data_IF_594108409541
#
_entry.id   IF_594108409541
#
_cell.length_a   1.000
_cell.length_b   1.000
_cell.length_c   1.000
_cell.angle_alpha   90.00
_cell.angle_beta   90.00
_cell.angle_gamma   90.00
#
_symmetry.space_group_name_H-M   'P 1'
#
loop_
_entity.id
_entity.type
_entity.pdbx_description
1 polymer ?
#
# COMPACT_ATOMS: atom_id res chain seq x y z
N UNK A 1 7.44 3.59 29.46
CA UNK A 1 6.94 4.37 28.36
C UNK A 1 5.78 4.83 28.08
N UNK A 2 5.26 5.77 27.50
CA UNK A 2 3.95 6.12 26.88
C UNK A 2 3.17 5.59 26.00
N UNK A 3 2.02 5.23 25.86
CA UNK A 3 1.23 4.86 24.86
C UNK A 3 1.49 6.02 23.58
N UNK A 4 1.70 5.19 22.48
CA UNK A 4 1.36 5.79 20.95
C UNK A 4 0.14 5.96 20.56
N UNK A 5 -0.53 7.34 20.39
CA UNK A 5 -1.91 7.72 19.86
C UNK A 5 -1.90 8.33 18.72
N UNK A 6 -1.60 8.16 17.39
CA UNK A 6 -1.72 8.86 16.09
C UNK A 6 -2.78 9.45 16.44
N UNK A 7 -2.77 11.08 15.72
CA UNK A 7 -4.31 11.37 15.10
C UNK A 7 -4.30 10.82 13.78
N UNK A 8 -3.61 10.35 12.89
CA UNK A 8 -3.92 9.69 11.49
C UNK A 8 -2.93 8.74 11.70
N UNK A 9 -3.14 7.47 10.92
CA UNK A 9 -2.19 6.66 10.58
C UNK A 9 -2.80 6.37 9.08
N UNK A 10 -1.89 6.68 8.24
CA UNK A 10 -1.78 6.30 6.57
C UNK A 10 -0.88 4.60 6.60
N UNK A 11 -2.00 3.30 5.92
CA UNK A 11 -1.34 2.24 5.48
C UNK A 11 -1.32 2.00 4.24
N UNK A 12 -0.33 1.27 3.58
CA UNK A 12 -0.58 0.86 2.26
C UNK A 12 -0.73 -0.88 2.34
N UNK A 13 -1.88 -1.60 1.70
CA UNK A 13 -2.70 -2.45 1.52
C UNK A 13 -2.87 -2.60 0.30
N UNK A 14 -2.91 -4.23 -0.03
CA UNK A 14 -3.17 -4.83 -1.75
C UNK A 14 -4.54 -4.32 -1.79
N UNK A 15 -5.45 -4.64 -1.37
CA UNK A 15 -7.18 -4.16 -1.76
C UNK A 15 -8.00 -4.04 -0.85
N UNK A 16 -8.95 -3.31 -0.91
CA UNK A 16 -10.04 -3.07 -0.17
C UNK A 16 -11.50 -3.34 -0.82
N UNK A 17 -12.76 -3.26 0.27
CA UNK A 17 -13.94 -2.76 -0.38
C UNK A 17 -13.92 -1.28 -0.11
N UNK A 18 -15.16 -0.69 -0.90
CA UNK A 18 -15.44 0.85 -0.44
C UNK A 18 -15.90 1.28 0.62
N UNK A 19 -16.18 0.49 1.69
CA UNK A 19 -16.19 0.84 3.08
C UNK A 19 -15.16 0.43 3.88
N UNK A 20 -14.06 0.36 3.37
CA UNK A 20 -12.89 -0.07 3.83
C UNK A 20 -12.60 -1.34 4.75
N UNK A 21 -13.44 -2.07 4.56
CA UNK A 21 -12.41 -3.87 4.64
C UNK A 21 -11.57 -4.31 3.98
N UNK A 22 -10.29 -4.05 4.46
CA UNK A 22 -9.18 -3.85 3.86
C UNK A 22 -8.09 -5.45 4.28
N UNK A 23 -7.87 -5.75 3.19
CA UNK A 23 -6.96 -6.87 3.27
C UNK A 23 -5.67 -6.64 2.75
N UNK A 24 -4.91 -7.56 3.57
CA UNK A 24 -3.44 -7.88 3.58
C UNK A 24 -2.94 -9.10 3.34
N UNK A 25 -1.69 -8.86 2.78
CA UNK A 25 -1.28 -10.60 3.02
C UNK A 25 0.68 -10.10 2.82
N UNK A 26 1.10 -11.07 3.17
CA UNK A 26 2.69 -10.71 2.94
C UNK A 26 3.32 -10.44 4.36
N UNK A 27 4.35 -9.93 4.58
CA UNK A 27 4.62 -9.14 5.62
C UNK A 27 3.80 -7.58 5.99
N UNK A 28 2.93 -7.54 7.44
CA UNK A 28 2.30 -6.51 8.01
C UNK A 28 2.54 -5.74 8.74
N UNK A 29 4.17 -5.80 9.00
CA UNK A 29 4.80 -5.27 9.98
C UNK A 29 3.89 -4.95 11.33
N UNK A 30 3.87 -3.37 11.47
CA UNK A 30 3.30 -2.81 12.71
C UNK A 30 1.89 -2.18 12.08
N UNK A 31 1.16 -2.68 11.09
CA UNK A 31 0.33 -1.61 10.30
C UNK A 31 -0.94 -1.99 11.08
N UNK A 32 -1.15 -2.87 11.32
CA UNK A 32 -2.58 -3.13 12.85
C UNK A 32 -2.58 -2.69 13.77
N UNK A 33 -1.36 -2.76 14.39
CA UNK A 33 -1.23 -1.51 16.00
C UNK A 33 -1.64 0.00 15.58
N UNK A 34 -0.65 0.08 14.41
CA UNK A 34 -0.57 1.71 14.10
C UNK A 34 -2.07 1.92 13.93
N UNK A 35 -2.94 1.83 12.60
CA UNK A 35 -3.84 1.93 12.32
C UNK A 35 -5.27 2.11 13.85
N UNK A 36 -5.36 0.67 14.80
CA UNK A 36 -5.91 0.87 15.61
C UNK A 36 -5.94 1.72 16.82
N UNK A 37 -4.30 2.29 16.78
CA UNK A 37 -3.75 3.10 17.81
C UNK A 37 -4.44 4.77 17.76
N UNK A 38 -4.63 4.80 16.20
CA UNK A 38 -5.01 5.58 15.56
C UNK A 38 -6.73 6.43 15.92
N UNK A 39 -6.62 7.84 15.99
CA UNK A 39 -7.91 8.50 15.70
C UNK A 39 -8.81 8.61 14.51
N UNK A 40 -7.36 8.13 13.64
CA UNK A 40 -8.42 8.45 11.82
C UNK A 40 -6.84 7.68 11.42
N UNK A 41 -7.68 6.72 9.89
CA UNK A 41 -7.26 6.05 9.35
C UNK A 41 -7.64 6.02 7.62
N UNK A 42 -6.83 6.19 7.17
CA UNK A 42 -6.26 6.05 6.02
C UNK A 42 -5.55 4.88 5.17
N UNK A 43 -6.54 4.26 4.05
CA UNK A 43 -6.01 3.00 3.66
C UNK A 43 -5.28 3.33 2.34
N UNK A 44 -4.37 3.50 1.62
CA UNK A 44 -4.24 3.67 0.46
C UNK A 44 -3.86 1.67 -0.47
N UNK A 45 -4.66 1.46 -1.78
CA UNK A 45 -4.80 0.74 -2.19
C UNK A 45 -4.55 -0.22 -3.44
N UNK A 46 -3.92 -0.66 -3.42
CA UNK A 46 -3.43 -1.19 -5.27
C UNK A 46 -5.19 -2.19 -5.84
N UNK A 47 -5.78 -2.08 -5.07
CA UNK A 47 -7.38 -2.97 -6.15
C UNK A 47 -8.11 -2.08 -5.19
N UNK A 48 -9.33 -2.01 -5.86
CA UNK A 48 -10.55 -1.94 -4.80
C UNK A 48 -11.46 -3.23 -5.48
N UNK A 49 -12.29 -3.56 -4.78
CA UNK A 49 -12.88 -5.00 -4.79
C UNK A 49 -14.22 -5.01 -4.23
N UNK A 50 -15.08 -5.81 -4.68
CA UNK A 50 -16.72 -5.70 -3.95
C UNK A 50 -16.33 -6.60 -2.74
N UNK A 51 -17.34 -6.19 -1.73
CA UNK A 51 -17.43 -6.63 -0.20
C UNK A 51 -17.35 -8.25 -0.51
N UNK A 52 -17.86 -8.89 -1.09
CA UNK A 52 -18.45 -10.36 -1.79
C UNK A 52 -16.60 -10.97 -1.75
N UNK A 53 -15.93 -10.18 -2.12
CA UNK A 53 -14.29 -10.65 -2.75
C UNK A 53 -13.73 -10.45 -0.99
N UNK A 54 -13.88 -9.87 -0.36
CA UNK A 54 -13.73 -9.84 1.28
C UNK A 54 -13.78 -10.57 1.86
N UNK A 55 -15.18 -11.03 1.94
CA UNK A 55 -16.24 -12.31 2.78
C UNK A 55 -15.31 -13.67 2.38
N UNK A 56 -14.89 -13.38 1.16
CA UNK A 56 -14.47 -14.79 0.47
C UNK A 56 -13.23 -15.57 1.05
N UNK A 57 -12.39 -14.25 1.77
CA UNK A 57 -11.56 -14.81 2.88
C UNK A 57 -11.14 -14.11 3.89
N UNK A 58 -11.75 -13.91 4.75
CA UNK A 58 -12.56 -12.93 6.49
C UNK A 58 -11.02 -12.65 6.62
N UNK A 59 -10.29 -14.17 6.69
CA UNK A 59 -8.79 -14.18 7.55
C UNK A 59 -7.90 -13.37 7.07
N UNK A 60 -8.02 -13.00 5.79
CA UNK A 60 -7.11 -11.81 4.92
C UNK A 60 -7.31 -10.27 5.58
N UNK A 61 -8.15 -10.09 6.42
CA UNK A 61 -8.75 -8.69 6.47
C UNK A 61 -8.48 -8.14 7.72
N UNK A 62 -7.98 -7.63 7.39
CA UNK A 62 -6.72 -6.90 8.34
C UNK A 62 -7.25 -5.38 9.19
N UNK A 63 -7.94 -4.85 8.64
CA UNK A 63 -8.83 -3.90 9.28
C UNK A 63 -10.21 -3.95 8.74
N UNK A 64 -11.25 -3.73 9.73
CA UNK A 64 -12.37 -3.99 9.51
C UNK A 64 -12.84 -2.34 8.88
N UNK A 65 -13.84 -2.33 8.36
CA UNK A 65 -14.68 -1.19 7.77
C UNK A 65 -14.86 -0.33 9.23
N UNK A 66 -15.02 -0.44 10.22
CA UNK A 66 -15.13 0.25 11.54
C UNK A 66 -14.01 0.65 11.70
N UNK A 67 -12.78 0.45 11.65
CA UNK A 67 -11.94 1.02 11.60
C UNK A 67 -10.76 2.31 10.74
N UNK A 68 -11.79 2.39 9.33
CA UNK A 68 -11.10 2.57 8.56
C UNK A 68 -12.08 3.98 7.90
N UNK A 69 -11.49 5.24 7.81
CA UNK A 69 -12.43 6.72 7.80
C UNK A 69 -12.14 6.76 6.23
N UNK A 70 -11.22 6.82 5.33
CA UNK A 70 -10.77 6.67 4.08
C UNK A 70 -10.27 5.80 3.25
N UNK A 71 -10.34 4.80 1.97
CA UNK A 71 -10.01 4.14 1.23
C UNK A 71 -9.15 5.04 0.35
N UNK A 72 -8.43 4.96 -0.47
CA UNK A 72 -7.77 5.82 -1.57
C UNK A 72 -7.45 5.08 -2.68
N UNK A 73 -7.68 4.80 -3.87
CA UNK A 73 -7.06 3.71 -4.98
C UNK A 73 -6.46 4.30 -5.32
N UNK A 74 -4.74 4.12 -5.07
CA UNK A 74 -3.31 4.87 -6.16
C UNK A 74 -2.73 3.10 -6.40
N UNK A 75 -2.85 2.61 -7.36
CA UNK A 75 -2.11 1.39 -7.98
C UNK A 75 -0.38 2.01 -7.85
N UNK A 76 0.35 1.42 -7.67
CA UNK A 76 1.72 1.59 -7.36
C UNK A 76 2.04 2.62 -6.50
N UNK A 77 1.42 2.63 -5.14
CA UNK A 77 1.05 3.79 -4.16
C UNK A 77 2.38 3.46 -3.30
N UNK A 78 3.19 2.42 -3.05
CA UNK A 78 4.14 2.10 -2.47
C UNK A 78 5.14 2.12 -3.01
N UNK A 79 5.36 2.59 -4.24
CA UNK A 79 6.88 2.45 -4.64
C UNK A 79 7.68 3.92 -3.72
N UNK A 80 8.62 3.78 -3.82
CA UNK A 80 10.15 2.52 -4.47
C UNK A 80 9.88 0.99 -3.42
N UNK A 81 9.01 0.90 -2.54
CA UNK A 81 8.95 -0.31 -1.23
C UNK A 81 8.00 -0.98 -2.62
N UNK A 82 8.18 -2.64 -2.22
CA UNK A 82 7.60 -3.47 -2.72
C UNK A 82 5.93 -3.77 -2.13
N UNK A 83 4.80 -4.28 -2.88
CA UNK A 83 3.84 -4.74 -2.42
C UNK A 83 2.98 -6.30 -3.20
N UNK A 84 3.56 -6.91 -2.19
CA UNK A 84 3.66 -8.57 -2.31
C UNK A 84 2.56 -9.24 -3.33
N UNK A 85 3.20 -9.65 -4.40
CA UNK A 85 1.96 -10.10 -5.61
C UNK A 85 1.09 -8.51 -6.90
N UNK A 86 1.77 -7.28 -6.08
CA UNK A 86 1.56 -6.59 -7.62
C UNK A 86 2.41 -5.63 -7.85
N UNK A 87 4.26 -5.56 -7.16
CA UNK A 87 5.61 -5.32 -7.74
C UNK A 87 6.29 -5.44 -6.87
N UNK A 88 7.99 -5.52 -6.97
CA UNK A 88 8.61 -5.94 -6.16
C UNK A 88 9.22 -4.17 -5.91
N UNK A 89 10.27 -4.49 -4.83
CA UNK A 89 11.00 -3.33 -4.41
C UNK A 89 11.99 -2.71 -5.50
N UNK A 90 11.89 -1.41 -5.49
CA UNK A 90 12.74 -0.60 -6.82
C UNK A 90 14.13 -0.19 -6.41
N UNK A 91 14.81 -1.56 -6.30
CA UNK A 91 16.21 -2.01 -5.75
C UNK A 91 17.74 -0.44 -6.23
N UNK A 92 17.26 0.16 -7.26
CA UNK A 92 17.68 0.95 -8.13
C UNK A 92 17.40 2.04 -7.44
N UNK A 93 16.04 2.02 -7.49
CA UNK A 93 16.33 3.74 -6.82
C UNK A 93 16.68 3.43 -5.07
N UNK A 94 16.41 2.47 -4.34
CA UNK A 94 17.21 2.68 -2.72
C UNK A 94 18.46 2.79 -3.05
N UNK A 95 19.42 2.38 -4.14
CA UNK A 95 20.78 2.59 -4.23
C UNK A 95 20.99 4.36 -4.73
N UNK A 96 20.41 4.48 -5.25
CA UNK A 96 20.70 6.06 -5.64
C UNK A 96 19.77 6.90 -5.19
N UNK A 97 19.03 6.59 -3.68
CA UNK A 97 18.79 7.47 -2.73
C UNK A 97 19.86 7.80 -1.74
N UNK A 98 21.01 6.94 -1.81
CA UNK A 98 22.04 7.65 -1.19
C UNK A 98 22.69 8.73 -1.51
N UNK A 99 22.74 8.77 -2.91
CA UNK A 99 23.50 10.00 -3.79
C UNK A 99 22.51 11.27 -3.40
N UNK A 100 20.82 10.59 -3.88
CA UNK A 100 20.20 12.17 -3.81
C UNK A 100 20.31 12.50 -2.38
N UNK A 101 20.25 11.93 -1.27
CA UNK A 101 19.90 12.39 0.41
C UNK A 101 21.62 13.11 0.63
N UNK A 102 22.66 12.69 0.36
CA UNK A 102 23.74 13.01 0.66
C UNK A 102 23.97 14.88 1.19
N UNK A 103 22.77 15.81 0.25
CA UNK A 103 22.85 17.43 0.56
C UNK A 103 21.51 17.70 0.15
N UNK A 104 21.47 18.75 0.87
CA UNK A 104 20.12 19.40 1.01
C UNK A 104 19.61 19.93 -0.40
N UNK A 105 20.64 20.48 -0.99
CA UNK A 105 20.53 20.94 -2.55
C UNK A 105 20.09 19.86 -3.53
N UNK A 106 20.77 18.77 -3.19
CA UNK A 106 20.22 17.69 -4.31
C UNK A 106 19.16 16.56 -3.64
N UNK A 107 18.38 16.67 -2.51
CA UNK A 107 17.55 16.39 -2.01
C UNK A 107 16.50 17.20 -2.42
N UNK A 108 16.33 18.84 -2.44
CA UNK A 108 15.30 19.65 -2.72
C UNK A 108 15.38 19.47 -4.07
N UNK A 109 16.18 19.63 -4.95
CA UNK A 109 16.31 19.30 -6.55
C UNK A 109 15.24 17.66 -6.53
N UNK A 110 15.41 16.63 -6.04
CA UNK A 110 14.61 15.84 -6.19
C UNK A 110 13.06 15.74 -5.44
N UNK A 111 12.86 16.40 -4.81
CA UNK A 111 11.47 16.60 -4.26
C UNK A 111 10.60 17.71 -5.37
N UNK A 112 11.50 18.59 -5.96
CA UNK A 112 10.79 19.24 -6.35
C UNK A 112 10.39 18.46 -7.90
N UNK A 113 11.32 17.92 -8.66
CA UNK A 113 10.62 17.23 -9.83
C UNK A 113 10.11 16.11 -9.34
N UNK A 114 9.95 15.32 -8.22
CA UNK A 114 9.61 13.99 -8.20
C UNK A 114 8.50 14.14 -7.15
N UNK A 115 7.85 15.43 -6.63
CA UNK A 115 6.57 15.78 -5.54
C UNK A 115 6.03 16.96 -6.26
N UNK A 116 6.79 17.86 -6.13
CA UNK A 116 6.17 19.26 -6.41
C UNK A 116 6.06 19.79 -7.90
N UNK A 117 6.45 18.93 -8.89
CA UNK A 117 6.19 19.45 -10.38
C UNK A 117 5.32 18.32 -10.90
N UNK A 118 5.18 16.96 -10.10
CA UNK A 118 4.17 16.33 -10.35
C UNK A 118 2.76 16.36 -9.60
N UNK A 119 1.54 16.69 -10.93
CA UNK A 119 0.75 17.31 -10.51
C UNK A 119 -0.72 16.32 -9.59
N UNK A 120 -0.11 14.52 -10.21
CA UNK A 120 -1.01 13.71 -9.71
C UNK A 120 0.09 12.38 -9.33
N UNK A 121 -0.57 11.40 -8.87
CA UNK A 121 -0.09 9.99 -9.13
C UNK A 121 0.09 9.13 -9.90
N UNK A 122 -1.01 9.70 -10.71
CA UNK A 122 -1.20 8.96 -12.20
C UNK A 122 0.45 9.37 -13.40
N UNK A 123 0.09 10.49 -12.93
CA UNK A 123 1.79 11.54 -13.92
C UNK A 123 2.63 10.84 -13.22
N UNK A 124 2.86 10.51 -11.51
CA UNK A 124 4.12 10.33 -11.05
C UNK A 124 4.23 8.52 -11.76
N UNK A 125 3.38 7.96 -12.07
CA UNK A 125 3.18 6.55 -12.41
C UNK A 125 3.36 6.81 -13.82
N UNK A 126 3.41 7.09 -14.51
CA UNK A 126 3.69 7.97 -15.86
C UNK A 126 4.76 8.35 -16.01
N UNK A 127 5.60 9.30 -15.31
CA UNK A 127 6.47 9.61 -15.70
C UNK A 127 8.14 8.30 -15.10
N UNK A 128 7.70 7.36 -14.17
CA UNK A 128 8.33 6.17 -13.39
C UNK A 128 8.47 5.53 -14.65
N UNK A 129 7.85 5.41 -16.02
CA UNK A 129 8.03 4.78 -17.05
C UNK A 129 7.67 3.52 -17.10
N UNK A 130 7.38 3.10 -18.45
CA UNK A 130 7.03 1.20 -18.59
C UNK A 130 7.98 0.52 -18.12
N UNK A 131 9.10 0.79 -18.76
CA UNK A 131 10.41 -0.04 -18.26
C UNK A 131 10.46 -0.55 -16.60
N UNK A 132 10.28 1.05 -15.99
CA UNK A 132 10.56 0.47 -14.87
C UNK A 132 9.34 -0.42 -13.74
N UNK A 133 8.20 -0.30 -14.72
CA UNK A 133 7.28 -0.92 -14.34
C UNK A 133 6.89 -2.44 -14.85
N UNK A 134 7.66 -2.23 -15.88
CA UNK A 134 8.34 -4.28 -16.75
C UNK A 134 9.55 -4.59 -15.77
N UNK A 135 10.20 -3.93 -15.13
CA UNK A 135 11.10 -4.45 -14.24
C UNK A 135 10.53 -4.92 -12.95
N UNK A 136 9.82 -4.29 -12.34
CA UNK A 136 9.18 -3.84 -11.40
C UNK A 136 8.21 -5.24 -10.76
N UNK A 137 7.57 -5.95 -12.05
CA UNK A 137 6.25 -6.59 -12.46
C UNK A 137 6.77 -8.32 -11.67
N UNK A 138 6.05 -8.45 -10.83
CA UNK A 138 5.77 -10.29 -10.21
C UNK A 138 5.27 -10.64 -11.23
N UNK A 139 6.03 -11.99 -10.78
CA UNK A 139 6.44 -13.52 -11.13
C UNK A 139 4.37 -13.71 -10.97
N UNK A 140 4.02 -15.23 -10.67
CA UNK A 140 2.52 -15.69 -10.56
C UNK A 140 3.59 -16.67 -9.58
N UNK A 141 2.65 -16.69 -8.65
CA UNK A 141 2.75 -17.81 -6.98
C UNK A 141 1.61 -17.42 -6.26
N UNK A 142 0.62 -18.46 -6.68
CA UNK A 142 -0.85 -18.67 -5.99
C UNK A 142 -0.12 -19.58 -4.50
N UNK A 143 -1.28 -18.83 -3.37
CA UNK A 143 -1.34 -19.98 -2.36
C UNK A 143 -2.08 -21.06 -2.58
N UNK A 144 -2.35 -22.13 -1.86
CA UNK A 144 -3.09 -23.12 -1.59
C UNK A 144 -4.55 -22.93 -0.75
N UNK A 145 -5.51 -23.02 -1.64
CA UNK A 145 -7.44 -22.69 -1.23
C UNK A 145 -7.60 -23.34 0.12
N UNK A 146 -8.42 -22.82 0.63
CA UNK A 146 -8.86 -22.83 2.28
C UNK A 146 -9.98 -23.18 1.94
N UNK A 147 -10.80 -24.26 2.32
CA UNK A 147 -11.92 -24.41 2.30
C UNK A 147 -13.10 -24.19 4.01
N UNK A 148 -13.85 -23.22 3.56
CA UNK A 148 -14.04 -22.43 4.75
C UNK A 148 -15.36 -23.41 5.17
N UNK A 149 -15.95 -23.84 4.42
CA UNK A 149 -17.27 -24.60 4.17
C UNK A 149 -18.67 -23.84 4.31
N UNK A 150 -19.60 -24.32 3.30
CA UNK A 150 -20.69 -23.73 3.29
C UNK A 150 -21.89 -24.06 4.49
N UNK A 151 -22.13 -23.02 5.45
CA UNK A 151 -22.93 -22.85 6.24
C UNK A 151 -24.47 -22.82 5.73
N UNK A 152 -25.53 -23.25 6.24
CA UNK A 152 -26.87 -22.95 6.17
C UNK A 152 -27.00 -21.42 6.90
N UNK A 153 -27.44 -20.77 5.73
CA UNK A 153 -27.85 -19.21 5.53
C UNK A 153 -29.49 -19.55 7.20
#
# INVERSE_FOLDING_TARGET
>A
MPPLNPDVTIIHAQRADENGNTQTWGLSGTQKEAALAAQSVIVVVEELVPEVVIRADPNRTLLPALAVNAVVHEPFGAHPSFVQGFYDRDNEFYIKWDEISRSASTTDAWIKEWVLDVPDWPAYVQKLGAATRARLAPGSAFSQPVNYGLHSA
#
